data_IF_149401548891
#
_entry.id   IF_149401548891
#
_cell.length_a   1.000
_cell.length_b   1.000
_cell.length_c   1.000
_cell.angle_alpha   90.00
_cell.angle_beta   90.00
_cell.angle_gamma   90.00
#
_symmetry.space_group_name_H-M   'P 1'
#
loop_
_entity.id
_entity.type
_entity.pdbx_description
1 polymer ?
#
# COMPACT_ATOMS: atom_id res chain seq x y z
N UNK A 1 -24.56 4.72 -14.62
CA UNK A 1 -22.73 3.84 -14.31
C UNK A 1 -22.41 3.97 -12.80
N UNK A 2 -22.70 3.22 -11.67
CA UNK A 2 -22.63 3.16 -10.42
C UNK A 2 -22.04 2.25 -10.19
N UNK A 3 -21.36 1.10 -10.58
CA UNK A 3 -20.76 0.04 -9.89
C UNK A 3 -19.35 0.26 -9.71
N UNK A 4 -18.84 1.32 -8.99
CA UNK A 4 -17.65 1.28 -9.00
C UNK A 4 -17.36 1.85 -7.46
N UNK A 5 -16.09 0.72 -6.62
CA UNK A 5 -16.17 0.74 -5.12
C UNK A 5 -15.50 2.25 -5.06
N UNK A 6 -15.92 2.82 -4.30
CA UNK A 6 -15.77 4.00 -3.68
C UNK A 6 -15.11 4.15 -2.52
N UNK A 7 -13.60 5.13 -2.34
CA UNK A 7 -12.85 5.27 -0.94
C UNK A 7 -13.70 6.76 -0.76
N UNK A 8 -14.09 6.32 0.75
CA UNK A 8 -14.91 7.92 1.07
C UNK A 8 -14.25 7.72 2.00
N UNK A 9 -13.14 7.76 2.56
CA UNK A 9 -12.58 7.93 3.71
C UNK A 9 -11.30 7.33 3.76
N UNK A 10 -9.83 8.55 4.26
CA UNK A 10 -8.63 8.13 4.52
C UNK A 10 -8.29 8.78 5.83
N UNK A 11 -8.25 7.83 6.91
CA UNK A 11 -8.06 8.76 8.68
C UNK A 11 -6.70 7.86 8.67
N UNK A 12 -5.67 8.93 9.24
CA UNK A 12 -4.43 9.02 9.87
C UNK A 12 -4.44 8.88 11.40
N UNK A 13 -4.31 7.91 12.01
CA UNK A 13 -4.26 8.33 13.49
C UNK A 13 -3.65 8.94 14.14
N UNK A 14 -3.09 8.73 15.34
CA UNK A 14 -2.30 9.22 16.22
C UNK A 14 -1.41 8.46 16.15
N UNK A 15 0.37 9.16 16.55
CA UNK A 15 1.15 8.62 16.89
C UNK A 15 1.15 7.19 17.16
N UNK A 16 2.03 6.04 16.82
CA UNK A 16 2.06 5.08 17.71
C UNK A 16 3.60 4.47 18.30
N UNK A 17 3.73 3.84 19.31
CA UNK A 17 5.02 3.63 19.98
C UNK A 17 5.20 2.21 20.47
N UNK A 18 6.27 1.33 19.69
CA UNK A 18 6.44 -0.15 20.56
C UNK A 18 6.99 -0.11 21.34
N UNK A 19 7.28 -1.38 21.94
CA UNK A 19 8.52 -1.43 23.22
C UNK A 19 9.47 -1.26 22.93
N UNK A 20 10.40 -0.59 23.36
CA UNK A 20 11.74 -0.35 22.90
C UNK A 20 12.17 -1.69 23.21
N UNK A 21 13.61 -1.33 21.63
CA UNK A 21 14.12 -2.94 21.15
C UNK A 21 15.17 -3.06 22.48
N UNK A 22 15.44 -4.40 22.87
CA UNK A 22 16.62 -4.55 23.87
C UNK A 22 17.38 -4.47 23.75
N UNK A 23 18.12 -4.61 22.56
CA UNK A 23 19.33 -4.15 22.25
C UNK A 23 19.92 -2.65 22.56
N UNK A 24 18.86 -1.53 21.99
CA UNK A 24 19.33 -0.28 21.84
C UNK A 24 18.27 0.90 22.52
N UNK A 25 17.30 0.00 22.92
CA UNK A 25 16.41 1.11 23.78
C UNK A 25 15.64 1.88 22.32
N UNK A 26 15.92 2.01 20.92
CA UNK A 26 15.09 2.30 20.31
C UNK A 26 13.62 2.17 20.03
N UNK A 27 12.48 2.89 19.79
CA UNK A 27 11.32 2.54 19.54
C UNK A 27 10.64 2.56 17.99
N UNK A 28 10.18 1.79 17.73
CA UNK A 28 9.58 1.70 16.64
C UNK A 28 8.24 2.43 16.80
N UNK A 29 7.99 3.61 15.84
CA UNK A 29 7.46 4.73 15.67
C UNK A 29 6.44 3.83 14.42
N UNK A 30 5.29 4.14 14.20
CA UNK A 30 4.22 3.92 13.08
C UNK A 30 3.15 4.76 13.50
N UNK A 31 1.98 5.21 11.91
CA UNK A 31 0.71 5.17 11.98
C UNK A 31 0.71 4.21 11.42
N UNK A 32 -1.23 4.57 11.95
CA UNK A 32 -2.45 2.91 11.38
C UNK A 32 -3.07 4.10 10.24
N UNK A 33 -2.72 3.95 8.93
CA UNK A 33 -3.82 4.26 7.61
C UNK A 33 -4.99 3.85 7.82
N UNK A 34 -6.28 3.94 8.38
CA UNK A 34 -7.31 3.72 8.04
C UNK A 34 -8.17 4.23 6.50
N UNK A 35 -8.53 3.38 5.67
CA UNK A 35 -9.02 3.55 4.02
C UNK A 35 -10.55 2.71 4.15
N UNK A 36 -11.82 3.65 4.24
CA UNK A 36 -12.96 2.93 4.48
C UNK A 36 -12.98 3.05 2.64
N UNK A 37 -14.25 1.95 2.58
CA UNK A 37 -14.82 1.93 1.60
C UNK A 37 -15.99 1.42 1.54
N UNK A 38 -16.33 1.83 -0.09
CA UNK A 38 -18.09 1.58 -0.14
C UNK A 38 -18.17 1.20 -1.69
N UNK A 39 -19.05 0.12 -1.29
CA UNK A 39 -19.38 -0.62 -2.50
C UNK A 39 -20.89 -0.07 -2.97
N UNK A 40 -21.31 1.09 -4.13
CA UNK A 40 -22.83 1.30 -4.22
C UNK A 40 -23.59 0.28 -5.00
N UNK A 41 -22.61 -0.51 -5.76
CA UNK A 41 -23.16 -1.40 -6.56
C UNK A 41 -24.03 -2.42 -6.41
N UNK A 42 -24.17 -3.36 -7.36
CA UNK A 42 -25.15 -4.38 -7.54
C UNK A 42 -24.57 -6.11 -7.09
N UNK A 43 -23.29 -5.90 -7.16
CA UNK A 43 -22.39 -7.02 -7.08
C UNK A 43 -21.48 -6.93 -6.04
N UNK A 44 -20.66 -8.47 -5.12
CA UNK A 44 -19.66 -7.94 -4.64
C UNK A 44 -18.50 -7.63 -5.10
N UNK A 45 -17.78 -6.82 -4.19
CA UNK A 45 -16.30 -6.53 -4.75
C UNK A 45 -15.51 -7.13 -3.87
N UNK A 46 -14.20 -7.72 -4.67
CA UNK A 46 -12.90 -8.13 -4.25
C UNK A 46 -11.69 -7.48 -4.08
N UNK A 47 -11.75 -6.93 -2.82
CA UNK A 47 -10.24 -5.42 -2.97
C UNK A 47 -9.13 -6.26 -2.27
N UNK A 48 -8.29 -5.61 -3.06
CA UNK A 48 -6.63 -5.90 -2.21
C UNK A 48 -6.82 -5.43 -0.58
N UNK A 49 -6.48 -5.54 0.04
CA UNK A 49 -6.54 -5.18 1.67
C UNK A 49 -5.38 -5.26 2.21
N UNK A 50 -4.10 -5.15 0.96
CA UNK A 50 -2.80 -5.71 1.57
C UNK A 50 -1.63 -4.39 1.19
N UNK A 51 -1.29 -4.11 1.82
CA UNK A 51 0.07 -3.37 0.70
C UNK A 51 1.07 -4.10 0.17
N UNK A 52 1.30 -3.18 -1.17
CA UNK A 52 2.20 -4.07 -1.58
C UNK A 52 2.93 -2.97 -2.69
N UNK A 53 2.60 -1.47 -2.24
CA UNK A 53 4.02 -0.34 -2.47
C UNK A 53 3.56 0.59 -1.87
N UNK A 54 4.68 1.06 -1.39
CA UNK A 54 4.58 2.53 -0.43
C UNK A 54 5.64 3.12 -1.46
N UNK A 55 5.41 4.86 -1.51
CA UNK A 55 6.58 5.72 -2.11
C UNK A 55 6.05 7.08 -1.48
N UNK A 56 7.22 7.64 -1.20
CA UNK A 56 7.20 9.28 -0.57
C UNK A 56 7.59 10.13 -1.18
N UNK A 57 6.97 11.21 -1.91
CA UNK A 57 7.15 12.49 -2.75
C UNK A 57 7.65 13.08 -1.92
N UNK A 58 8.78 13.76 -1.12
CA UNK A 58 9.07 14.72 -0.36
C UNK A 58 8.91 16.35 -0.58
N UNK A 59 8.78 16.72 -2.00
CA UNK A 59 8.74 17.97 -2.65
C UNK A 59 7.24 17.94 -2.01
N UNK A 60 6.28 17.27 -2.68
CA UNK A 60 4.62 17.57 -2.85
C UNK A 60 4.21 16.99 -1.15
N UNK A 61 5.36 16.39 -0.45
CA UNK A 61 4.37 15.83 0.86
C UNK A 61 3.26 14.90 1.01
N UNK A 62 3.70 14.00 0.02
CA UNK A 62 2.17 13.18 -0.61
C UNK A 62 3.11 11.33 -0.02
N UNK A 63 2.01 10.95 0.66
CA UNK A 63 2.52 9.43 0.79
C UNK A 63 1.75 8.35 -0.20
N UNK A 64 2.34 7.69 -0.60
CA UNK A 64 1.16 7.09 -1.45
C UNK A 64 1.51 5.95 -1.25
N UNK A 65 0.43 5.12 -0.95
CA UNK A 65 -0.02 4.05 -0.40
C UNK A 65 -0.95 3.01 -1.48
N UNK A 66 0.14 2.18 -1.60
CA UNK A 66 -0.33 0.63 -2.97
C UNK A 66 -0.97 -0.07 -2.33
N UNK A 67 -2.13 -0.64 -2.65
CA UNK A 67 -3.19 -2.25 -2.42
C UNK A 67 -3.30 -1.88 -3.58
N UNK A 68 -2.57 -2.40 -4.65
CA UNK A 68 -2.43 -2.31 -6.05
C UNK A 68 -1.28 -2.81 -6.65
N UNK A 69 -1.30 -4.20 -7.50
CA UNK A 69 0.26 -4.36 -8.08
C UNK A 69 0.23 -3.12 -9.19
N UNK A 70 1.60 -3.02 -9.02
CA UNK A 70 2.12 -2.29 -10.17
C UNK A 70 2.33 -2.81 -11.80
N UNK A 71 2.41 -2.28 -12.92
CA UNK A 71 2.91 -2.74 -13.65
C UNK A 71 4.31 -3.53 -13.30
N UNK A 72 5.35 -4.83 -14.11
CA UNK A 72 6.27 -4.58 -13.49
C UNK A 72 6.96 -3.95 -14.42
N UNK A 73 8.44 -3.44 -14.48
CA UNK A 73 9.45 -3.03 -15.47
C UNK A 73 9.93 -4.07 -16.08
N UNK A 74 10.49 -4.23 -17.00
CA UNK A 74 11.44 -4.80 -17.80
C UNK A 74 12.36 -5.65 -17.10
N UNK A 75 12.48 -7.09 -17.33
CA UNK A 75 13.19 -8.14 -16.77
C UNK A 75 14.42 -7.90 -17.05
N UNK A 76 15.48 -8.49 -16.06
CA UNK A 76 17.08 -8.29 -16.53
C UNK A 76 17.25 -9.62 -16.82
N UNK A 77 17.87 -9.96 -17.47
CA UNK A 77 18.59 -11.52 -17.96
C UNK A 77 18.67 -12.17 -16.67
N UNK A 78 19.36 -11.33 -15.41
CA UNK A 78 20.20 -11.56 -14.01
C UNK A 78 19.46 -11.24 -13.58
N UNK A 79 18.13 -10.87 -13.50
CA UNK A 79 17.33 -10.91 -12.45
C UNK A 79 17.00 -12.10 -11.49
N UNK A 80 17.68 -12.02 -10.27
CA UNK A 80 16.94 -13.85 -9.49
C UNK A 80 14.88 -13.56 -9.27
N UNK A 81 15.00 -14.38 -9.55
CA UNK A 81 13.38 -15.39 -9.78
C UNK A 81 13.63 -15.59 -7.90
N UNK A 82 12.35 -14.65 -7.30
CA UNK A 82 11.43 -14.72 -6.23
C UNK A 82 10.23 -14.55 -6.43
N UNK A 83 9.32 -15.86 -5.57
CA UNK A 83 7.95 -15.75 -5.66
C UNK A 83 7.46 -15.07 -4.55
N UNK A 84 6.37 -14.35 -5.01
CA UNK A 84 5.68 -13.45 -4.03
C UNK A 84 4.13 -14.21 -4.02
N UNK A 85 3.54 -14.27 -2.69
CA UNK A 85 2.15 -14.65 -2.32
C UNK A 85 1.18 -13.65 -2.70
N UNK A 86 0.22 -14.63 -3.16
CA UNK A 86 -1.01 -13.76 -3.42
C UNK A 86 -1.46 -13.45 -2.27
N UNK A 87 -1.79 -11.57 -2.51
CA UNK A 87 -2.68 -10.95 -1.61
C UNK A 87 -3.37 -11.13 -0.85
N UNK A 88 -3.41 -10.89 0.09
CA UNK A 88 -5.06 -10.87 0.55
C UNK A 88 -6.24 -9.74 0.39
N UNK A 89 -7.33 -10.26 0.09
CA UNK A 89 -8.39 -9.88 -0.06
C UNK A 89 -9.89 -9.60 1.07
N UNK A 90 -10.36 -8.64 0.91
CA UNK A 90 -11.57 -8.50 1.59
C UNK A 90 -12.64 -8.03 0.57
N UNK A 91 -13.81 -8.66 0.69
CA UNK A 91 -14.79 -8.57 -0.13
C UNK A 91 -15.81 -8.04 0.50
N UNK A 92 -16.52 -6.64 -0.27
CA UNK A 92 -17.46 -5.76 -0.02
C UNK A 92 -18.68 -5.99 -0.62
N UNK A 93 -19.49 -7.13 0.24
CA UNK A 93 -20.66 -6.82 -0.08
C UNK A 93 -21.75 -5.56 -0.91
N UNK A 94 -22.52 -5.74 -1.92
CA UNK A 94 -23.40 -5.17 -2.24
C UNK A 94 -24.06 -4.16 -1.42
N UNK A 95 -23.49 -2.48 -1.48
CA UNK A 95 -24.04 -1.78 -0.70
C UNK A 95 -23.87 -1.91 0.84
N UNK A 96 -22.33 -2.30 0.76
CA UNK A 96 -22.27 -2.95 2.20
C UNK A 96 -20.98 -1.34 2.38
N UNK A 97 -19.90 -1.26 3.07
CA UNK A 97 -19.04 -0.67 3.35
C UNK A 97 -17.81 -2.13 4.38
N UNK A 98 -16.42 -1.24 4.19
CA UNK A 98 -15.05 -2.19 4.64
C UNK A 98 -14.07 -1.14 4.89
N UNK A 99 -13.17 -1.37 5.69
CA UNK A 99 -12.34 -0.62 6.57
C UNK A 99 -10.59 -1.33 6.70
N UNK A 100 -10.21 -0.87 5.51
CA UNK A 100 -8.46 -1.85 5.63
C UNK A 100 -7.43 -0.74 6.36
N UNK A 101 -6.96 -1.18 7.27
CA UNK A 101 -5.96 -0.70 8.04
C UNK A 101 -4.74 -0.87 7.42
N UNK A 102 -3.86 -0.18 7.46
CA UNK A 102 -2.32 -0.21 7.15
C UNK A 102 -1.40 0.19 8.23
N UNK A 103 -0.91 -0.47 8.91
CA UNK A 103 0.63 0.32 9.47
C UNK A 103 1.61 0.90 8.53
N UNK A 104 1.87 2.21 8.84
CA UNK A 104 3.10 2.81 7.53
C UNK A 104 4.00 2.87 9.30
N UNK A 105 5.11 3.34 9.06
CA UNK A 105 6.25 2.97 9.41
C UNK A 105 6.64 4.84 9.81
N UNK A 106 7.05 5.46 10.39
CA UNK A 106 7.16 7.13 10.50
C UNK A 106 8.71 7.11 9.76
N UNK A 107 9.79 6.31 9.68
CA UNK A 107 10.72 6.52 9.38
C UNK A 107 10.96 5.21 8.04
N UNK A 108 10.79 5.43 6.64
CA UNK A 108 10.74 4.54 5.57
C UNK A 108 12.59 4.43 5.20
N UNK A 109 12.35 3.17 5.44
CA UNK A 109 13.65 2.87 5.07
C UNK A 109 14.56 1.95 3.44
N UNK A 110 14.64 2.51 2.49
CA UNK A 110 14.94 2.22 0.99
C UNK A 110 16.52 1.88 0.67
N UNK A 111 16.51 0.66 0.34
CA UNK A 111 17.94 0.61 -0.88
C UNK A 111 17.79 0.98 -2.31
N UNK A 112 18.62 2.03 -2.49
CA UNK A 112 18.35 3.09 -3.62
C UNK A 112 19.69 3.04 -3.99
N UNK A 113 19.74 3.22 -5.53
CA UNK A 113 21.39 3.79 -6.40
C UNK A 113 21.37 4.77 -5.51
N UNK A 114 23.06 4.98 -5.46
CA UNK A 114 23.37 6.52 -5.53
C UNK A 114 24.73 6.98 -6.54
N UNK A 115 25.03 8.18 -6.80
CA UNK A 115 26.36 8.32 -6.83
C UNK A 115 27.43 7.59 -6.42
N UNK A 116 28.34 6.53 -7.19
CA UNK A 116 29.45 5.55 -6.42
C UNK A 116 29.35 4.69 -5.80
N UNK A 117 28.10 4.40 -5.54
CA UNK A 117 28.08 3.11 -4.88
C UNK A 117 26.78 2.28 -5.53
N UNK A 118 26.84 1.00 -5.56
CA UNK A 118 25.55 0.30 -5.87
C UNK A 118 24.43 0.49 -5.28
N UNK A 119 24.40 0.58 -4.35
CA UNK A 119 23.24 0.40 -3.48
C UNK A 119 23.03 1.10 -2.08
N UNK A 120 22.31 2.19 -1.71
CA UNK A 120 23.04 3.06 -0.07
C UNK A 120 21.53 2.84 0.72
N UNK A 121 21.64 2.44 1.81
CA UNK A 121 19.87 2.50 2.11
C UNK A 121 19.87 4.31 2.93
N UNK A 122 18.64 4.38 1.96
CA UNK A 122 18.19 5.98 2.42
C UNK A 122 16.84 5.47 3.62
N UNK A 123 17.46 6.72 4.54
CA UNK A 123 16.24 6.70 5.46
C UNK A 123 15.42 7.91 5.00
N UNK A 124 14.10 8.15 4.99
CA UNK A 124 13.57 8.78 4.61
C UNK A 124 12.17 9.39 5.96
N UNK A 125 11.78 10.45 6.25
CA UNK A 125 10.84 10.80 7.56
C UNK A 125 9.58 11.39 6.76
N UNK A 126 8.98 10.49 7.05
CA UNK A 126 7.85 10.47 6.52
C UNK A 126 6.49 11.26 7.51
N UNK A 127 7.10 11.89 8.59
CA UNK A 127 6.12 12.20 9.61
C UNK A 127 5.95 14.00 8.99
N UNK A 128 6.63 14.60 7.78
CA UNK A 128 6.36 15.67 7.72
C UNK A 128 5.28 15.63 6.18
N UNK A 129 4.50 14.12 5.91
CA UNK A 129 3.38 14.18 4.75
C UNK A 129 1.99 14.88 5.59
N UNK A 130 1.58 15.76 4.02
CA UNK A 130 0.59 16.51 4.21
C UNK A 130 -0.35 15.98 3.41
N UNK A 131 -0.61 14.84 2.57
CA UNK A 131 -1.35 14.54 2.11
C UNK A 131 -0.94 12.39 1.73
N UNK A 132 -2.35 11.91 1.75
CA UNK A 132 -2.01 10.21 1.46
C UNK A 132 -3.03 10.05 0.66
N UNK A 133 -2.24 9.61 -0.47
CA UNK A 133 -3.07 9.28 -2.00
C UNK A 133 -2.82 7.65 -1.58
N UNK A 134 -4.30 7.00 -1.49
CA UNK A 134 -4.46 5.45 -1.84
C UNK A 134 -4.77 5.23 -3.28
N UNK A 135 -4.17 4.33 -3.64
CA UNK A 135 -4.31 3.42 -4.73
C UNK A 135 -4.88 2.06 -4.48
N UNK A 136 -6.23 1.34 -4.91
CA UNK A 136 -6.81 0.81 -4.18
C UNK A 136 -6.97 -0.34 -5.57
N UNK A 137 -6.92 -1.73 -6.26
CA UNK A 137 -7.25 -2.39 -7.10
C UNK A 137 -8.79 -3.35 -6.05
N UNK A 138 -9.49 -3.52 -7.36
CA UNK A 138 -11.08 -3.99 -6.97
C UNK A 138 -11.66 -4.95 -8.39
N UNK A 139 -12.01 -6.01 -7.89
CA UNK A 139 -12.86 -6.76 -8.90
C UNK A 139 -13.74 -7.41 -8.84
N UNK A 140 -14.66 -7.76 -9.97
CA UNK A 140 -16.03 -8.78 -9.52
C UNK A 140 -15.82 -9.91 -9.34
N UNK A 141 -14.62 -10.39 -9.66
CA UNK A 141 -13.80 -11.85 -9.62
C UNK A 141 -13.06 -12.06 -8.19
N UNK A 142 -13.09 -12.95 -7.30
CA UNK A 142 -11.85 -12.81 -6.52
C UNK A 142 -10.66 -13.39 -7.16
N UNK A 143 -9.66 -13.00 -6.60
CA UNK A 143 -8.27 -13.26 -6.64
C UNK A 143 -7.84 -14.64 -6.75
N UNK A 144 -7.99 -15.71 -7.96
CA UNK A 144 -7.89 -16.97 -7.97
C UNK A 144 -6.62 -17.51 -7.00
N UNK A 145 -6.46 -18.79 -6.47
CA UNK A 145 -5.33 -19.09 -6.10
C UNK A 145 -4.11 -19.27 -6.66
N UNK A 146 -3.45 -18.27 -7.43
CA UNK A 146 -2.39 -18.97 -8.12
C UNK A 146 -1.36 -19.76 -7.15
N UNK A 147 -0.82 -20.47 -7.78
CA UNK A 147 0.21 -21.98 -7.75
C UNK A 147 1.13 -21.31 -7.67
N UNK A 148 2.73 -21.55 -7.27
CA UNK A 148 3.98 -20.78 -7.01
C UNK A 148 4.34 -20.34 -8.26
N UNK A 149 3.64 -19.10 -8.72
CA UNK A 149 3.84 -18.77 -10.10
C UNK A 149 5.21 -17.45 -9.82
N UNK A 150 6.30 -17.42 -10.68
CA UNK A 150 7.01 -16.50 -10.58
C UNK A 150 6.73 -15.18 -10.39
N UNK A 151 7.30 -14.54 -9.55
CA UNK A 151 6.86 -12.75 -9.29
C UNK A 151 6.41 -11.72 -10.21
N UNK A 152 7.16 -12.18 -11.43
CA UNK A 152 7.03 -11.53 -12.39
C UNK A 152 5.58 -11.45 -12.94
N UNK A 153 4.86 -12.66 -13.22
CA UNK A 153 4.09 -13.14 -13.69
C UNK A 153 2.58 -12.97 -12.99
N UNK A 154 3.10 -13.50 -12.08
CA UNK A 154 2.37 -13.20 -10.77
C UNK A 154 1.98 -11.45 -10.63
N UNK A 155 2.71 -10.39 -10.42
CA UNK A 155 2.38 -9.45 -10.74
C UNK A 155 1.69 -8.31 -12.26
N UNK A 156 2.09 -9.24 -13.36
CA UNK A 156 1.50 -8.84 -14.47
C UNK A 156 -0.21 -9.37 -14.21
N UNK A 157 -0.47 -10.72 -13.57
CA UNK A 157 -1.53 -10.86 -13.38
C UNK A 157 -1.98 -10.34 -12.82
N UNK A 158 -2.09 -9.37 -11.56
CA UNK A 158 -1.95 -9.18 -10.80
C UNK A 158 -2.64 -7.53 -11.03
N UNK A 159 -1.40 -6.77 -11.79
CA UNK A 159 -1.89 -5.38 -12.08
C UNK A 159 -2.82 -5.57 -13.47
N UNK A 160 -3.38 -6.67 -13.63
CA UNK A 160 -4.60 -7.25 -15.03
C UNK A 160 -5.80 -7.45 -14.30
N UNK A 161 -5.74 -8.06 -13.24
CA UNK A 161 -7.08 -8.82 -12.49
C UNK A 161 -8.28 -7.63 -12.17
N UNK A 162 -7.77 -6.49 -11.87
CA UNK A 162 -8.73 -5.26 -11.01
C UNK A 162 -9.26 -4.22 -12.06
N UNK A 163 -10.15 -2.89 -11.98
CA UNK A 163 -9.41 -1.63 -11.58
C UNK A 163 -9.20 -1.39 -10.43
N UNK A 164 -8.39 -0.56 -10.77
CA UNK A 164 -7.50 0.64 -9.93
C UNK A 164 -8.45 1.62 -9.45
N UNK A 165 -8.96 2.26 -8.33
CA UNK A 165 -9.39 3.31 -7.86
C UNK A 165 -8.38 4.12 -7.26
N UNK A 166 -8.35 5.41 -6.80
CA UNK A 166 -7.40 6.58 -6.53
C UNK A 166 -8.58 7.44 -5.73
N UNK A 167 -7.89 7.72 -4.09
CA UNK A 167 -8.40 8.77 -4.08
C UNK A 167 -7.00 9.01 -3.33
N UNK A 168 -7.33 10.92 -2.67
CA UNK A 168 -6.44 11.70 -1.81
C UNK A 168 -7.15 12.41 -0.88
N UNK A 169 -6.40 12.55 0.30
CA UNK A 169 -7.18 13.41 1.67
C UNK A 169 -5.63 13.43 2.42
N UNK A 170 -5.94 14.88 2.58
CA UNK A 170 -4.89 15.57 3.53
C UNK A 170 -5.08 15.21 4.84
N UNK A 171 -4.24 15.05 5.50
CA UNK A 171 -3.98 14.49 6.33
C UNK A 171 -2.68 15.27 7.60
N UNK A 172 -3.24 15.46 8.46
CA UNK A 172 -1.98 16.49 10.12
C UNK A 172 -1.35 14.91 10.46
N UNK A 173 -0.45 14.34 10.64
CA UNK A 173 0.63 13.56 11.24
C UNK A 173 0.67 14.45 12.46
N UNK A 174 0.78 13.33 13.71
CA UNK A 174 0.72 13.72 15.12
C UNK A 174 2.51 14.10 15.17
N UNK A 175 2.50 15.58 15.05
CA UNK A 175 4.35 15.80 15.55
C UNK A 175 4.97 16.45 16.82
N UNK A 176 3.93 16.18 17.71
CA UNK A 176 4.41 15.99 18.95
C UNK A 176 5.13 14.65 20.01
N UNK A 177 6.58 15.39 20.21
CA UNK A 177 7.03 14.70 20.53
C UNK A 177 7.04 14.17 22.19
#
# INVERSE_FOLDING_TARGET
MANALAITDIALSARRRGLPHPMDGRRDIWFDVTVRLENPGTKPLHVVSELRGLSYDAAQRVLTLRLAEAPPGPISADAPTFTLPTPATVTVEPHASAAITVKIPAILKELRPVPGQPFALVETDLRAMHTIRCEIAASERPIGQFERIDAHALRTRLARWGRTIRSEAAVKPDTRD
#
